data_IF_587897987599
#
_entry.id   IF_587897987599
#
_cell.length_a   1.000
_cell.length_b   1.000
_cell.length_c   1.000
_cell.angle_alpha   90.00
_cell.angle_beta   90.00
_cell.angle_gamma   90.00
#
_symmetry.space_group_name_H-M   'P 1'
#
loop_
_entity.id
_entity.type
_entity.pdbx_description
1 polymer ?
#
# COMPACT_ATOMS: atom_id res chain seq x y z
N UNK A 1 -6.25 -0.90 13.30
CA UNK A 1 -5.92 -2.01 11.92
C UNK A 1 -4.67 -1.95 12.02
N UNK A 2 -4.05 -3.19 11.85
CA UNK A 2 -3.07 -3.54 12.01
C UNK A 2 -2.91 -3.54 9.92
N UNK A 3 -1.26 -3.48 9.74
CA UNK A 3 -0.85 -3.37 8.41
C UNK A 3 0.35 -4.30 8.51
N UNK A 4 0.73 -5.21 7.71
CA UNK A 4 1.76 -6.09 7.13
C UNK A 4 2.49 -5.54 6.27
N UNK A 5 3.93 -4.95 5.79
CA UNK A 5 4.52 -4.17 4.68
C UNK A 5 5.46 -5.59 4.22
N UNK A 6 5.35 -6.16 3.48
CA UNK A 6 6.44 -7.58 2.81
C UNK A 6 6.63 -6.83 1.89
N UNK A 7 8.20 -6.99 1.43
CA UNK A 7 9.07 -6.72 0.40
C UNK A 7 9.57 -7.70 0.35
N UNK A 8 10.59 -7.99 -1.44
CA UNK A 8 11.01 -8.88 -1.53
C UNK A 8 11.53 -8.79 -2.91
N UNK A 9 12.21 -9.34 -3.82
CA UNK A 9 12.75 -9.10 -5.14
C UNK A 9 12.81 -10.76 -5.64
N UNK A 10 11.10 -10.09 -6.34
CA UNK A 10 10.65 -11.09 -7.41
C UNK A 10 11.46 -12.35 -8.08
N UNK A 11 11.56 -13.44 -8.54
CA UNK A 11 11.85 -14.40 -9.25
C UNK A 11 11.06 -14.45 -10.26
N UNK A 12 9.80 -14.79 -10.28
CA UNK A 12 9.01 -14.96 -11.15
C UNK A 12 7.48 -14.27 -10.93
N UNK A 13 7.14 -13.41 -10.95
CA UNK A 13 5.67 -12.20 -10.77
C UNK A 13 4.35 -13.28 -10.78
N UNK A 14 4.38 -13.91 -11.73
CA UNK A 14 2.96 -14.84 -12.58
C UNK A 14 2.83 -15.63 -11.54
N UNK A 15 4.13 -16.31 -11.34
CA UNK A 15 3.71 -17.58 -10.03
C UNK A 15 3.39 -17.09 -8.67
N UNK A 16 3.59 -15.50 -8.21
CA UNK A 16 3.56 -15.11 -7.10
C UNK A 16 2.21 -14.66 -7.06
N UNK A 17 2.07 -14.19 -8.22
CA UNK A 17 0.66 -13.65 -8.47
C UNK A 17 -0.43 -15.17 -8.35
N UNK A 18 -0.23 -16.15 -9.04
CA UNK A 18 -1.32 -17.23 -9.33
C UNK A 18 -1.30 -17.69 -7.51
N UNK A 19 -0.30 -17.28 -6.51
CA UNK A 19 -0.01 -17.95 -5.53
C UNK A 19 -1.24 -17.23 -4.62
N UNK A 20 -1.02 -15.59 -4.68
CA UNK A 20 -1.66 -14.75 -4.00
C UNK A 20 -3.69 -15.22 -4.50
N UNK A 21 -3.58 -15.34 -5.82
CA UNK A 21 -4.71 -15.58 -6.21
C UNK A 21 -5.15 -16.97 -5.76
N UNK A 22 -4.49 -18.17 -5.50
CA UNK A 22 -5.11 -19.16 -5.23
C UNK A 22 -5.38 -19.14 -3.42
N UNK A 23 -5.00 -18.32 -2.38
CA UNK A 23 -4.41 -18.15 -1.15
C UNK A 23 -5.99 -17.09 -1.16
N UNK A 24 -6.59 -16.13 -1.86
CA UNK A 24 -7.74 -15.47 -1.91
C UNK A 24 -8.83 -16.18 -1.97
N UNK A 25 -8.88 -17.48 -2.44
CA UNK A 25 -9.80 -18.32 -2.89
C UNK A 25 -10.37 -19.53 -1.60
N UNK A 26 -8.60 -20.04 -1.07
CA UNK A 26 -8.40 -21.44 -0.36
C UNK A 26 -8.91 -21.05 1.01
N UNK A 27 -8.02 -20.01 1.43
CA UNK A 27 -7.34 -19.54 2.64
C UNK A 27 -7.84 -18.23 3.44
N UNK A 28 -8.23 -16.92 2.71
CA UNK A 28 -8.81 -16.16 3.12
C UNK A 28 -10.18 -16.20 3.55
N UNK A 29 -10.78 -17.21 3.20
CA UNK A 29 -12.20 -16.89 3.62
C UNK A 29 -12.68 -17.74 5.17
N UNK A 30 -11.00 -18.05 5.55
CA UNK A 30 -10.74 -18.65 7.03
C UNK A 30 -10.07 -18.07 7.64
N UNK A 31 -9.29 -16.56 6.95
CA UNK A 31 -8.52 -15.83 7.69
C UNK A 31 -9.16 -15.03 8.56
N UNK A 32 -9.25 -15.19 10.21
CA UNK A 32 -9.59 -14.48 11.01
C UNK A 32 -9.19 -12.80 10.99
N UNK A 33 -10.38 -11.95 11.07
CA UNK A 33 -9.83 -10.48 10.79
C UNK A 33 -9.15 -9.86 9.73
N UNK A 34 -9.15 -10.44 8.37
CA UNK A 34 -8.49 -10.50 7.24
C UNK A 34 -9.36 -9.15 6.83
N UNK A 35 -8.78 -7.97 6.50
CA UNK A 35 -9.22 -6.70 6.15
C UNK A 35 -9.19 -6.82 4.38
N UNK A 36 -8.29 -6.81 3.69
CA UNK A 36 -7.72 -6.98 2.22
C UNK A 36 -6.24 -7.42 2.37
N UNK A 37 -5.94 -6.98 0.64
CA UNK A 37 -4.61 -7.19 0.54
C UNK A 37 -4.49 -6.49 -0.40
N UNK A 38 -2.89 -5.44 -0.77
CA UNK A 38 -3.13 -4.71 -1.91
C UNK A 38 -1.26 -5.23 -1.96
N UNK A 39 -1.32 -6.06 -3.11
CA UNK A 39 0.13 -6.29 -3.62
C UNK A 39 0.48 -6.32 -5.02
N UNK A 40 1.53 -6.57 -5.68
CA UNK A 40 2.24 -6.07 -6.86
C UNK A 40 4.13 -6.62 -7.03
N UNK A 41 4.00 -6.77 -8.31
CA UNK A 41 5.51 -6.79 -8.58
C UNK A 41 5.69 -5.54 -9.71
N UNK A 42 7.01 -4.44 -8.84
CA UNK A 42 6.80 -3.59 -10.01
C UNK A 42 8.15 -4.21 -11.43
N UNK A 43 8.07 -2.95 -12.52
CA UNK A 43 8.66 -3.53 -13.89
C UNK A 43 10.32 -4.31 -13.53
N UNK A 44 11.30 -3.71 -12.59
CA UNK A 44 12.18 -3.63 -12.05
C UNK A 44 12.62 -5.13 -11.17
N UNK A 45 11.01 -5.75 -10.55
CA UNK A 45 11.29 -7.44 -9.88
C UNK A 45 10.55 -6.88 -8.24
N UNK A 46 10.87 -5.83 -8.32
CA UNK A 46 10.05 -5.75 -6.77
C UNK A 46 8.83 -5.89 -6.07
N UNK A 47 8.75 -6.75 -5.23
CA UNK A 47 7.39 -7.29 -5.14
C UNK A 47 7.18 -6.37 -4.17
N UNK A 48 6.18 -5.83 -3.51
CA UNK A 48 5.54 -5.16 -3.02
C UNK A 48 3.74 -5.67 -2.09
N UNK A 49 3.46 -5.66 -0.74
CA UNK A 49 2.04 -6.44 -0.04
C UNK A 49 2.32 -5.69 0.90
N UNK A 50 1.06 -4.83 1.45
CA UNK A 50 -0.20 -4.33 2.36
C UNK A 50 -1.07 -5.60 2.64
N UNK A 51 -0.66 -6.18 3.62
CA UNK A 51 -1.91 -7.22 3.92
C UNK A 51 -2.73 -6.57 5.36
N UNK A 52 -3.88 -6.09 5.24
CA UNK A 52 -4.61 -5.53 6.39
C UNK A 52 -4.93 -6.56 7.38
N UNK A 53 -5.32 -6.20 8.91
CA UNK A 53 -5.88 -7.32 9.67
C UNK A 53 -6.59 -5.92 10.81
N UNK A 54 -7.76 -6.48 11.16
CA UNK A 54 -8.44 -5.73 12.46
C UNK A 54 -7.49 -5.63 13.05
N UNK A 55 -6.60 -6.54 13.79
CA UNK A 55 -5.58 -6.27 14.70
C UNK A 55 -4.12 -7.16 14.66
N UNK A 56 -3.19 -6.67 14.88
CA UNK A 56 -2.07 -7.99 15.58
C UNK A 56 -2.04 -8.89 15.90
N UNK A 57 -3.39 -8.97 16.74
CA UNK A 57 -3.54 -10.62 17.00
C UNK A 57 -3.92 -11.12 16.02
N UNK A 58 -5.21 -10.53 15.32
CA UNK A 58 -5.79 -10.92 14.30
C UNK A 58 -4.83 -11.54 12.82
N UNK A 59 -3.42 -11.07 12.85
CA UNK A 59 -2.39 -10.84 11.83
C UNK A 59 -1.81 -12.67 12.51
N UNK A 60 -1.39 -12.05 14.04
CA UNK A 60 -0.85 -13.73 14.14
C UNK A 60 -1.49 -14.93 14.41
N UNK A 61 -2.92 -14.79 14.45
CA UNK A 61 -3.19 -15.86 14.38
C UNK A 61 -3.46 -16.43 13.12
N UNK A 62 -3.67 -15.80 11.88
CA UNK A 62 -3.48 -16.22 10.86
C UNK A 62 -2.01 -16.88 10.25
N UNK A 63 -0.95 -15.79 10.86
CA UNK A 63 0.49 -16.59 10.56
C UNK A 63 0.25 -18.07 11.31
N UNK A 64 -0.01 -18.21 12.22
CA UNK A 64 0.03 -19.23 13.38
C UNK A 64 -0.81 -20.32 12.47
N UNK A 65 -1.40 -20.62 11.40
CA UNK A 65 -1.71 -21.69 10.79
C UNK A 65 -1.23 -22.38 9.75
N UNK A 66 -1.13 -23.52 10.13
CA UNK A 66 -0.33 -24.62 9.10
C UNK A 66 -1.12 -24.12 7.55
N UNK A 67 -1.66 -23.75 7.40
CA UNK A 67 -2.21 -23.80 5.66
C UNK A 67 -0.98 -22.24 5.29
N UNK A 68 -1.24 -21.18 6.19
CA UNK A 68 -0.36 -20.02 6.06
C UNK A 68 0.75 -20.35 6.12
N UNK A 69 1.38 -20.73 6.95
CA UNK A 69 3.02 -21.31 7.05
C UNK A 69 3.22 -22.22 5.12
N UNK A 70 2.64 -23.00 5.03
CA UNK A 70 2.44 -23.65 3.95
C UNK A 70 2.37 -23.31 2.25
N UNK A 71 1.30 -22.31 2.60
CA UNK A 71 1.41 -21.11 1.40
C UNK A 71 3.06 -20.23 1.35
N UNK A 72 3.03 -19.62 2.38
CA UNK A 72 4.09 -18.69 2.78
C UNK A 72 5.63 -19.41 2.65
N UNK A 73 5.66 -20.43 2.93
CA UNK A 73 6.73 -21.25 2.24
C UNK A 73 7.25 -21.51 0.43
N UNK A 74 6.11 -21.29 -0.45
CA UNK A 74 5.91 -21.98 -1.72
C UNK A 74 6.13 -20.33 -1.81
N UNK A 75 5.50 -19.42 -1.43
CA UNK A 75 5.64 -18.01 -1.77
C UNK A 75 7.20 -17.32 -1.53
N UNK A 76 7.54 -17.71 -0.79
CA UNK A 76 9.06 -17.21 -0.04
C UNK A 76 10.20 -17.98 -1.33
N UNK A 77 9.78 -19.18 -1.72
CA UNK A 77 10.59 -19.91 -2.46
C UNK A 77 10.57 -19.21 -4.10
N UNK A 78 9.71 -18.52 -4.31
CA UNK A 78 9.82 -17.88 -5.65
C UNK A 78 10.09 -16.09 -5.64
N UNK A 79 10.99 -15.96 -3.85
CA UNK A 79 11.60 -14.69 -4.16
C UNK A 79 13.66 -15.58 -3.95
N UNK A 80 14.14 -14.22 -4.53
CA UNK A 80 16.07 -14.02 -5.01
C UNK A 80 16.35 -13.99 -4.02
N UNK A 81 15.39 -13.00 -3.17
CA UNK A 81 16.27 -12.42 -1.13
C UNK A 81 15.34 -12.34 -0.49
N UNK A 82 15.52 -12.91 1.10
CA UNK A 82 14.92 -13.15 2.02
C UNK A 82 13.77 -12.04 2.11
N UNK A 83 12.50 -12.41 2.26
CA UNK A 83 11.75 -11.12 2.76
C UNK A 83 11.49 -10.41 3.65
N UNK A 84 11.82 -9.07 3.74
CA UNK A 84 11.34 -8.04 5.13
C UNK A 84 9.88 -7.61 5.26
N UNK A 85 9.74 -7.21 6.25
CA UNK A 85 8.57 -7.41 7.49
C UNK A 85 8.56 -6.46 7.98
N UNK A 86 7.47 -5.03 7.52
CA UNK A 86 7.21 -3.94 8.67
C UNK A 86 5.80 -4.23 8.65
N UNK A 87 5.62 -4.10 10.66
CA UNK A 87 4.00 -4.16 11.10
C UNK A 87 4.16 -3.33 11.39
N UNK A 88 2.79 -2.49 11.51
CA UNK A 88 2.16 -1.35 12.26
C UNK A 88 0.61 -1.11 12.74
N UNK A 89 0.28 -0.76 13.34
CA UNK A 89 -0.84 -0.86 14.27
C UNK A 89 -1.62 1.07 13.87
N UNK A 90 -0.39 1.60 13.27
CA UNK A 90 -0.21 2.75 13.08
C UNK A 90 -0.62 3.35 11.71
N UNK A 91 -1.56 3.12 11.53
CA UNK A 91 -2.36 3.13 10.26
C UNK A 91 -3.52 3.93 9.76
N UNK A 92 -3.04 5.41 8.60
CA UNK A 92 -4.71 5.90 8.08
C UNK A 92 -5.08 5.72 7.32
N UNK A 93 -6.12 5.61 6.87
CA UNK A 93 -6.72 5.23 5.34
C UNK A 93 -7.29 6.23 5.10
N UNK A 94 -7.41 6.88 3.73
CA UNK A 94 -8.25 7.69 2.88
C UNK A 94 -8.65 7.41 1.98
N UNK A 95 -10.33 6.75 1.82
CA UNK A 95 -10.41 6.35 0.64
C UNK A 95 -12.02 7.48 0.02
N UNK A 96 -11.67 7.77 -1.37
CA UNK A 96 -12.96 8.56 -2.17
C UNK A 96 -13.27 7.46 -2.56
N UNK A 97 -13.37 6.36 -2.99
CA UNK A 97 -14.46 5.37 -4.10
C UNK A 97 -14.08 3.91 -3.64
N UNK A 98 -13.92 2.94 -4.36
CA UNK A 98 -13.88 1.82 -4.40
C UNK A 98 -12.30 1.74 -4.27
N UNK A 99 -11.11 1.12 -3.72
CA UNK A 99 -9.78 0.83 -4.06
C UNK A 99 -9.84 -0.53 -4.58
N UNK A 100 -10.29 -1.65 -4.77
CA UNK A 100 -10.24 -2.82 -5.17
C UNK A 100 -10.91 -2.11 -7.15
N UNK A 101 -11.09 -1.07 -7.40
CA UNK A 101 -11.84 -0.77 -8.61
C UNK A 101 -10.43 0.13 -9.38
N UNK A 102 -9.02 0.04 -8.33
CA UNK A 102 -7.60 0.61 -9.10
C UNK A 102 -7.07 0.37 -9.72
N UNK A 103 -6.66 0.54 -11.22
CA UNK A 103 -5.68 0.24 -12.25
C UNK A 103 -4.42 0.07 -11.83
N UNK A 104 -4.85 1.37 -11.10
CA UNK A 104 -2.80 1.60 -10.89
C UNK A 104 -2.36 1.85 -9.41
N UNK A 105 -1.46 1.65 -8.51
CA UNK A 105 -0.89 1.45 -7.35
C UNK A 105 0.54 2.00 -7.49
N UNK A 106 0.43 3.07 -6.79
CA UNK A 106 1.69 3.39 -6.45
C UNK A 106 2.60 3.67 -4.99
N UNK A 107 3.01 3.09 -4.44
CA UNK A 107 3.71 2.63 -3.47
C UNK A 107 4.92 3.33 -2.94
N UNK A 108 4.56 4.76 -1.69
CA UNK A 108 5.86 5.04 -1.62
C UNK A 108 6.15 5.25 -0.27
N UNK A 109 7.98 4.81 -0.75
CA UNK A 109 8.73 4.75 1.30
C UNK A 109 9.33 6.32 1.36
N UNK A 110 9.48 6.55 2.52
CA UNK A 110 9.86 7.82 2.58
C UNK A 110 10.25 7.78 4.19
N UNK A 111 10.70 9.44 4.72
CA UNK A 111 10.50 9.56 6.01
C UNK A 111 10.32 10.78 5.79
N UNK A 112 9.59 11.02 7.08
CA UNK A 112 9.04 12.29 7.55
C UNK A 112 9.66 12.72 9.41
N UNK A 113 9.58 14.04 9.28
CA UNK A 113 10.37 14.54 10.86
C UNK A 113 8.86 15.34 11.44
N UNK A 114 7.98 14.82 11.14
CA UNK A 114 6.36 15.45 11.79
C UNK A 114 5.66 14.49 11.08
N UNK A 115 5.41 12.96 11.86
CA UNK A 115 4.00 12.26 10.96
C UNK A 115 2.71 12.96 11.91
N UNK A 116 2.35 13.44 12.57
CA UNK A 116 1.03 14.22 13.23
C UNK A 116 0.87 15.36 12.15
N UNK A 117 2.11 16.28 11.63
CA UNK A 117 1.72 17.32 11.05
C UNK A 117 1.43 16.89 9.44
N UNK A 118 2.02 15.70 9.21
CA UNK A 118 1.42 15.18 7.90
C UNK A 118 0.38 14.69 8.13
N UNK A 119 -0.19 13.96 8.72
CA UNK A 119 -1.59 13.26 8.97
C UNK A 119 -2.62 14.57 8.67
N UNK A 120 -2.70 15.49 9.49
CA UNK A 120 -3.03 17.05 9.69
C UNK A 120 -3.42 17.39 8.61
N UNK A 121 -2.36 17.92 7.86
CA UNK A 121 -1.98 17.91 6.29
C UNK A 121 -3.48 17.38 5.10
N UNK A 122 -2.34 15.67 5.33
CA UNK A 122 -3.27 14.94 4.09
C UNK A 122 -5.05 14.90 4.53
N UNK A 123 -5.53 15.33 5.56
CA UNK A 123 -6.69 15.61 5.64
C UNK A 123 -7.37 16.83 5.76
N UNK A 124 -6.82 17.91 5.58
CA UNK A 124 -6.79 19.09 5.04
C UNK A 124 -7.61 18.83 3.56
N UNK A 125 -8.61 20.10 3.40
CA UNK A 125 -8.69 19.95 2.11
C UNK A 125 -9.20 19.04 1.16
N UNK A 126 -9.71 17.71 1.72
CA UNK A 126 -9.46 16.62 1.05
C UNK A 126 -10.90 16.32 0.13
N UNK A 127 -11.74 17.25 0.04
CA UNK A 127 -12.85 17.59 -1.34
C UNK A 127 -12.42 18.36 -2.36
N UNK A 128 -11.28 19.74 -2.57
CA UNK A 128 -10.49 20.20 -2.99
C UNK A 128 -9.85 19.26 -3.49
N UNK A 129 -8.59 18.24 -2.72
CA UNK A 129 -7.73 17.03 -3.85
C UNK A 129 -8.91 16.28 -4.55
N UNK A 130 -9.79 15.96 -3.91
CA UNK A 130 -10.74 15.01 -4.86
C UNK A 130 -10.85 15.35 -6.23
N UNK A 131 -11.56 16.87 -6.38
CA UNK A 131 -12.26 17.88 -7.39
C UNK A 131 -10.83 18.24 -8.07
N UNK A 132 -9.67 18.26 -8.30
CA UNK A 132 -8.47 18.72 -8.63
C UNK A 132 -7.63 17.30 -9.37
N UNK A 133 -7.68 16.28 -8.56
CA UNK A 133 -7.10 14.82 -8.82
C UNK A 133 -8.32 13.80 -8.73
N UNK A 134 -9.46 14.02 -9.80
CA UNK A 134 -10.17 12.69 -9.68
C UNK A 134 -9.59 11.51 -9.95
N UNK A 135 -8.07 11.37 -10.49
CA UNK A 135 -7.81 9.89 -11.17
C UNK A 135 -7.28 9.46 -9.67
N UNK A 136 -6.98 10.19 -8.36
CA UNK A 136 -6.79 9.46 -7.27
C UNK A 136 -7.99 8.73 -6.52
N UNK A 137 -8.38 7.39 -6.23
CA UNK A 137 -9.60 6.67 -5.42
C UNK A 137 -9.32 6.79 -3.59
N UNK A 138 -7.88 6.63 -3.49
CA UNK A 138 -7.52 6.90 -1.91
C UNK A 138 -6.29 6.55 -1.61
N UNK A 139 -5.70 6.78 -0.28
CA UNK A 139 -4.71 6.07 0.24
C UNK A 139 -4.63 5.80 1.30
N UNK A 140 -3.82 4.76 1.57
CA UNK A 140 -3.21 4.00 2.77
C UNK A 140 -1.43 4.32 3.40
N UNK A 141 -1.68 5.07 4.44
CA UNK A 141 -0.35 5.22 5.16
C UNK A 141 0.07 4.07 6.37
N UNK A 142 0.92 3.52 6.10
CA UNK A 142 1.28 2.55 7.36
C UNK A 142 2.82 3.45 7.82
N UNK A 143 2.41 3.57 9.19
CA UNK A 143 3.87 4.56 9.65
C UNK A 143 4.37 3.78 10.27
N UNK A 144 5.80 4.42 10.90
CA UNK A 144 6.93 3.75 12.11
C UNK A 144 6.76 4.69 12.72
N UNK A 145 8.06 4.09 14.19
CA UNK A 145 8.36 4.81 15.42
C UNK A 145 9.39 5.81 15.23
N UNK A 146 9.57 5.62 13.88
CA UNK A 146 11.08 6.69 13.80
C UNK A 146 10.57 8.11 12.75
N UNK A 147 9.12 8.25 12.50
CA UNK A 147 9.32 8.85 11.08
C UNK A 147 8.79 8.08 9.50
N UNK A 148 9.45 6.75 9.57
CA UNK A 148 9.53 6.43 8.41
C UNK A 148 8.47 5.69 8.00
N UNK A 149 8.05 6.10 7.02
CA UNK A 149 6.67 5.23 6.19
C UNK A 149 6.41 4.62 5.32
N UNK A 150 5.28 3.74 4.74
CA UNK A 150 4.75 3.14 3.17
C UNK A 150 3.50 3.67 3.28
N UNK A 151 3.41 4.30 2.01
CA UNK A 151 2.44 4.81 1.42
C UNK A 151 1.94 4.46 0.06
N UNK A 152 0.72 3.59 0.26
CA UNK A 152 -0.05 2.81 -1.21
C UNK A 152 -0.66 4.12 -1.61
N UNK A 153 -0.76 4.85 -2.81
CA UNK A 153 -1.90 5.20 -3.31
C UNK A 153 -2.45 4.70 -4.86
N UNK A 154 -3.60 4.77 -4.83
CA UNK A 154 -4.86 3.92 -5.24
C UNK A 154 -5.04 4.99 -6.70
N UNK A 155 -4.95 4.85 -8.34
CA UNK A 155 -5.30 5.66 -9.09
C UNK A 155 -6.31 4.60 -9.77
N UNK A 156 -7.43 5.30 -10.48
CA UNK A 156 -7.87 4.41 -11.67
C UNK A 156 -7.17 4.16 -12.93
N UNK A 157 -6.20 4.58 -13.25
CA UNK A 157 -5.37 4.50 -13.94
C UNK A 157 -3.95 4.95 -13.89
N UNK A 158 -2.79 4.32 -14.61
CA UNK A 158 -1.37 4.72 -14.94
C UNK A 158 -1.76 6.40 -15.69
N UNK A 159 -1.84 6.07 -17.01
CA UNK A 159 -2.19 7.33 -17.67
C UNK A 159 -2.86 8.56 -16.97
N UNK A 160 -4.06 8.11 -16.18
CA UNK A 160 -4.36 9.67 -16.01
C UNK A 160 -3.43 9.84 -14.40
N UNK A 161 -2.69 9.01 -13.69
CA UNK A 161 -1.75 9.63 -12.65
C UNK A 161 -0.91 10.03 -13.28
N UNK A 162 -0.78 9.85 -14.30
CA UNK A 162 0.97 10.48 -14.94
C UNK A 162 0.66 12.11 -15.44
N UNK A 163 -1.12 11.68 -15.96
CA UNK A 163 -1.22 13.37 -16.27
C UNK A 163 -1.96 14.06 -15.17
N UNK A 164 -2.36 13.34 -13.73
CA UNK A 164 -2.68 14.38 -12.58
C UNK A 164 -1.19 14.95 -12.23
N UNK A 165 -0.39 14.42 -12.11
CA UNK A 165 1.22 14.59 -11.46
C UNK A 165 1.75 15.96 -12.02
N UNK A 166 1.39 16.18 -13.42
CA UNK A 166 1.99 17.48 -15.05
C UNK A 166 1.03 18.77 -14.52
N UNK A 167 0.16 18.17 -13.39
CA UNK A 167 -0.88 19.53 -13.16
C UNK A 167 -0.53 20.48 -11.95
N UNK A 168 -0.99 21.60 -12.45
CA UNK A 168 -0.24 22.99 -11.42
C UNK A 168 -1.64 22.46 -10.35
N UNK A 169 -1.23 22.47 -9.14
CA UNK A 169 -2.25 22.88 -8.21
C UNK A 169 -3.06 24.20 -7.68
N UNK A 170 -4.02 24.30 -7.66
CA UNK A 170 -4.52 25.81 -7.12
C UNK A 170 -3.85 26.33 -5.91
N UNK A 171 -3.69 27.84 -6.18
CA UNK A 171 -2.62 28.52 -4.92
C UNK A 171 -2.84 28.04 -3.74
N UNK A 172 -4.01 27.16 -3.18
CA UNK A 172 -4.38 27.07 -1.74
C UNK A 172 -3.64 25.52 -1.67
N UNK A 173 -4.22 24.44 -2.76
CA UNK A 173 -3.29 23.17 -2.40
C UNK A 173 -1.58 23.19 -3.17
N UNK A 174 -1.05 24.27 -3.36
CA UNK A 174 -0.05 24.53 -3.51
C UNK A 174 0.69 24.68 -2.54
N UNK A 175 -0.10 25.17 -1.45
CA UNK A 175 0.82 25.37 -0.55
C UNK A 175 0.76 24.80 0.97
N UNK A 176 -0.50 23.95 0.80
CA UNK A 176 -0.08 22.79 1.85
C UNK A 176 1.09 21.33 0.64
N UNK A 177 0.75 21.20 -0.60
CA UNK A 177 2.01 20.69 -1.05
C UNK A 177 3.35 20.76 -0.25
N UNK A 178 3.62 22.38 -0.49
CA UNK A 178 4.97 22.70 -0.26
C UNK A 178 5.28 22.75 1.31
N UNK A 179 4.17 22.80 2.49
CA UNK A 179 4.25 22.14 3.70
C UNK A 179 4.79 20.73 3.66
N UNK A 180 4.08 19.95 2.99
CA UNK A 180 4.09 18.31 2.94
C UNK A 180 6.02 18.28 2.52
N UNK A 181 6.30 19.03 1.38
CA UNK A 181 7.52 18.70 1.18
C UNK A 181 8.34 19.12 2.07
N UNK A 182 7.88 20.28 3.15
CA UNK A 182 9.37 20.25 3.87
C UNK A 182 9.63 19.62 5.54
N UNK A 183 8.34 18.84 5.42
CA UNK A 183 7.98 17.32 6.45
C UNK A 183 8.80 16.57 6.01
N UNK A 184 9.65 16.46 4.80
CA UNK A 184 10.36 15.05 3.81
C UNK A 184 11.47 15.47 4.37
N UNK A 185 11.98 14.47 5.24
CA UNK A 185 13.59 14.03 5.17
C UNK A 185 14.58 13.52 4.07
N UNK A 186 14.00 13.69 3.07
CA UNK A 186 14.70 13.36 1.59
C UNK A 186 13.65 12.40 0.20
N UNK A 187 14.05 12.59 -0.66
CA UNK A 187 13.45 12.09 -1.79
C UNK A 187 13.02 10.63 -1.48
N UNK A 188 11.91 10.42 -1.48
CA UNK A 188 11.56 9.09 -1.05
C UNK A 188 11.35 8.20 -2.39
N UNK A 189 11.53 6.62 -2.53
CA UNK A 189 11.71 5.79 -3.10
C UNK A 189 9.94 5.24 -3.54
N UNK A 190 10.06 5.14 -5.13
CA UNK A 190 8.37 4.73 -5.51
C UNK A 190 8.79 3.31 -6.10
N UNK A 191 7.35 2.53 -6.09
CA UNK A 191 7.23 1.59 -6.61
C UNK A 191 6.51 1.35 -7.47
N UNK A 192 5.94 1.68 -9.02
CA UNK A 192 5.11 1.29 -9.12
C UNK A 192 4.20 0.42 -9.78
N UNK A 193 3.14 -0.10 -9.30
CA UNK A 193 2.28 -1.62 -9.48
C UNK A 193 1.26 -1.02 -10.54
N UNK A 194 2.03 -1.29 -11.78
CA UNK A 194 1.25 -1.28 -12.81
C UNK A 194 0.15 -2.22 -13.35
N UNK A 195 0.09 -3.76 -12.54
CA UNK A 195 -0.54 -4.53 -12.68
C UNK A 195 -1.10 -4.79 -10.55
N UNK A 196 -1.71 -4.05 -9.86
CA UNK A 196 -1.71 -4.19 -8.78
C UNK A 196 -3.08 -5.45 -8.82
N UNK A 197 -2.56 -5.86 -7.36
CA UNK A 197 -3.50 -7.60 -6.82
C UNK A 197 -3.92 -6.86 -5.91
N UNK A 198 -5.15 -6.50 -5.90
CA UNK A 198 -6.61 -6.21 -5.01
C UNK A 198 -7.36 -7.44 -4.20
N UNK A 199 -7.03 -7.83 -3.44
CA UNK A 199 -8.36 -8.55 -2.41
C UNK A 199 -8.58 -8.09 -1.45
N UNK A 200 -10.37 -8.06 -1.65
CA UNK A 200 -10.73 -8.06 -0.54
C UNK A 200 -11.59 -9.42 0.14
N UNK A 201 -12.15 -9.52 1.21
CA UNK A 201 -12.80 -10.60 1.55
C UNK A 201 -14.36 -10.28 0.89
N UNK A 202 -14.53 -11.58 0.90
CA UNK A 202 -16.37 -11.98 0.24
C UNK A 202 -17.38 -12.26 0.90
#
# INVERSE_FOLDING_TARGET
>A
MFVQVIQAHAQDAEQIHAAFDRWAEELAPNATGWLGTTAGVTDDGEFVALARFESAEAARQNSDRQAQDQWWREVSGLFTNEATFHDTEDVDLDLQGDPDTAGFVQVMQGHGTDPDRARELMKQDADKWAEFRPDVIGSEVASYDDGDYTMAMYFTSEEEARIGEKKEPPPELQAQMEEMNKLSAGPPTFFDLKHPWLYSPR
#
